data_IF_278387015753
#
_entry.id   IF_278387015753
#
_cell.length_a   1.000
_cell.length_b   1.000
_cell.length_c   1.000
_cell.angle_alpha   90.00
_cell.angle_beta   90.00
_cell.angle_gamma   90.00
#
_symmetry.space_group_name_H-M   'P 1'
#
loop_
_entity.id
_entity.type
_entity.pdbx_description
1 polymer ?
#
# COMPACT_ATOMS: atom_id res chain seq x y z
N UNK A 1 -11.68 26.12 11.91
CA UNK A 1 -10.94 26.73 10.88
C UNK A 1 -11.38 26.04 9.53
N UNK A 2 -12.39 26.11 8.72
CA UNK A 2 -13.26 25.19 7.81
C UNK A 2 -12.48 26.03 6.21
N UNK A 3 -11.62 24.98 5.52
CA UNK A 3 -10.97 25.86 4.50
C UNK A 3 -12.32 25.54 3.73
N UNK A 4 -12.47 26.78 3.35
CA UNK A 4 -13.68 26.89 1.68
C UNK A 4 -12.54 26.69 0.82
N UNK A 5 -12.90 26.09 -0.30
CA UNK A 5 -11.76 25.44 -1.45
C UNK A 5 -13.57 26.25 -2.44
N UNK A 6 -12.96 26.95 -3.69
CA UNK A 6 -13.94 27.53 -4.21
C UNK A 6 -13.67 26.84 -6.07
N UNK A 7 -12.60 25.44 -6.05
CA UNK A 7 -12.34 25.18 -7.85
C UNK A 7 -12.75 23.46 -7.37
N UNK A 8 -13.89 23.27 -8.01
CA UNK A 8 -14.26 21.96 -8.14
C UNK A 8 -14.53 20.34 -7.72
N UNK A 9 -14.69 20.51 -6.13
CA UNK A 9 -14.30 19.36 -5.37
C UNK A 9 -15.32 18.43 -5.60
N UNK A 10 -15.80 18.48 -6.30
CA UNK A 10 -16.99 17.48 -6.72
C UNK A 10 -16.79 16.30 -7.74
N UNK A 11 -15.39 15.98 -8.74
CA UNK A 11 -15.54 14.34 -9.09
C UNK A 11 -14.98 13.10 -8.52
N UNK A 12 -15.92 12.36 -8.36
CA UNK A 12 -15.50 11.03 -7.83
C UNK A 12 -14.58 10.38 -8.51
N UNK A 13 -13.04 10.42 -7.94
CA UNK A 13 -12.07 9.84 -8.44
C UNK A 13 -11.49 8.55 -7.77
N UNK A 14 -10.26 8.11 -8.78
CA UNK A 14 -10.27 6.65 -8.55
C UNK A 14 -8.58 6.71 -7.65
N UNK A 15 -9.05 5.94 -6.57
CA UNK A 15 -7.96 6.50 -5.42
C UNK A 15 -6.31 5.69 -6.05
N UNK A 16 -6.01 5.48 -7.21
CA UNK A 16 -4.88 4.56 -8.02
C UNK A 16 -4.62 5.64 -8.79
N UNK A 17 -5.30 6.88 -8.88
CA UNK A 17 -4.96 7.59 -9.60
C UNK A 17 -5.59 7.96 -11.13
N UNK A 18 -5.17 8.91 -12.05
CA UNK A 18 -5.77 9.29 -13.65
C UNK A 18 -6.74 9.89 -13.39
N UNK A 19 -7.19 10.79 -12.81
CA UNK A 19 -8.35 11.40 -12.66
C UNK A 19 -8.66 12.46 -12.51
N UNK A 20 -7.86 13.00 -11.18
CA UNK A 20 -7.51 14.54 -10.78
C UNK A 20 -6.54 15.28 -11.72
N UNK A 21 -5.88 15.24 -12.57
CA UNK A 21 -5.32 16.23 -13.80
C UNK A 21 -3.96 17.13 -12.61
N UNK A 22 -3.98 17.49 -11.92
CA UNK A 22 -2.95 18.39 -11.51
C UNK A 22 -3.08 18.50 -9.79
N UNK A 23 -4.26 17.87 -9.47
CA UNK A 23 -4.76 16.87 -7.44
C UNK A 23 -4.36 16.16 -7.57
N UNK A 24 -4.59 15.60 -6.14
CA UNK A 24 -4.72 14.16 -5.95
C UNK A 24 -6.19 13.77 -5.61
N UNK A 25 -6.47 12.64 -5.80
CA UNK A 25 -7.54 11.57 -5.41
C UNK A 25 -7.31 11.69 -3.71
N UNK A 26 -8.26 11.75 -2.75
CA UNK A 26 -8.17 11.84 -1.51
C UNK A 26 -9.35 10.94 -0.74
N UNK A 27 -9.00 10.40 -0.05
CA UNK A 27 -10.18 9.49 0.62
C UNK A 27 -10.81 10.51 1.84
N UNK A 28 -12.58 10.60 1.64
CA UNK A 28 -12.78 11.43 2.71
C UNK A 28 -13.85 10.47 3.82
N UNK A 29 -14.10 11.50 4.55
CA UNK A 29 -14.99 10.57 5.78
C UNK A 29 -16.01 9.90 4.55
N UNK A 30 -16.61 8.49 5.29
CA UNK A 30 -17.46 7.60 4.26
C UNK A 30 -17.18 6.78 3.12
N UNK A 31 -16.20 6.88 2.84
CA UNK A 31 -15.31 6.37 1.47
C UNK A 31 -15.60 6.90 0.82
N UNK A 32 -16.37 7.94 0.34
CA UNK A 32 -16.17 9.07 -0.97
C UNK A 32 -14.77 9.45 -1.65
N UNK A 33 -14.40 9.52 -2.20
CA UNK A 33 -13.27 9.61 -2.76
C UNK A 33 -13.55 10.97 -3.52
N UNK A 34 -12.35 12.39 -3.56
CA UNK A 34 -12.40 13.34 -3.89
C UNK A 34 -11.18 14.37 -4.22
N UNK A 35 -11.27 14.80 -5.93
CA UNK A 35 -9.82 15.63 -5.97
C UNK A 35 -9.27 16.60 -5.22
N UNK A 36 -8.85 16.50 -4.82
CA UNK A 36 -8.07 18.01 -3.50
C UNK A 36 -6.88 18.61 -4.35
N UNK A 37 -6.43 19.80 -3.93
CA UNK A 37 -5.02 20.39 -4.53
C UNK A 37 -3.96 19.91 -3.81
N UNK A 38 -2.95 19.50 -5.15
CA UNK A 38 -2.04 18.84 -4.69
C UNK A 38 -0.26 19.78 -5.02
N UNK A 39 0.73 19.37 -4.27
CA UNK A 39 2.18 19.46 -4.83
C UNK A 39 2.50 18.91 -6.08
N UNK A 40 1.71 17.69 -6.36
CA UNK A 40 2.10 17.02 -7.17
C UNK A 40 3.46 16.48 -7.59
N UNK A 41 4.01 16.01 -6.58
CA UNK A 41 5.19 14.97 -5.83
C UNK A 41 5.17 13.45 -6.79
N UNK A 42 6.08 13.34 -7.28
CA UNK A 42 6.00 11.77 -7.97
C UNK A 42 5.87 10.90 -6.95
N UNK A 43 6.18 9.49 -7.29
CA UNK A 43 6.71 8.59 -6.66
C UNK A 43 8.09 8.38 -5.95
N UNK A 44 8.51 7.71 -5.22
CA UNK A 44 9.59 8.07 -4.43
C UNK A 44 10.13 9.15 -3.55
N UNK A 45 9.21 10.09 -4.25
CA UNK A 45 9.98 11.58 -4.02
C UNK A 45 9.92 12.10 -2.43
N UNK A 46 10.77 12.59 -1.80
CA UNK A 46 10.31 13.03 -0.53
C UNK A 46 9.25 13.92 0.19
N UNK A 47 8.35 13.92 1.12
CA UNK A 47 7.49 14.45 1.66
C UNK A 47 7.01 15.07 2.80
N UNK A 48 6.43 15.60 3.09
CA UNK A 48 6.06 15.94 4.82
C UNK A 48 5.27 15.43 5.31
N UNK A 49 5.47 14.28 6.06
CA UNK A 49 4.18 13.48 7.00
C UNK A 49 3.63 14.47 7.81
N UNK A 50 3.94 15.05 8.04
CA UNK A 50 3.23 16.19 9.20
C UNK A 50 1.79 16.80 8.52
N UNK A 51 0.60 16.05 8.60
CA UNK A 51 -0.49 17.03 8.14
C UNK A 51 -0.78 17.95 8.18
N UNK A 52 -0.51 18.45 9.61
CA UNK A 52 -0.85 20.18 10.49
C UNK A 52 0.40 21.15 9.20
N UNK A 53 1.25 20.77 8.49
CA UNK A 53 1.89 21.78 8.07
C UNK A 53 1.46 21.70 6.48
N UNK A 54 0.56 20.77 6.15
CA UNK A 54 0.07 20.58 4.89
C UNK A 54 -1.00 21.96 4.41
N UNK A 55 -0.70 22.45 3.67
CA UNK A 55 -1.57 23.94 2.61
C UNK A 55 -2.35 23.42 1.28
N UNK A 56 -1.69 21.75 1.08
CA UNK A 56 -2.45 21.33 0.05
C UNK A 56 -1.37 19.57 0.22
N UNK A 57 -2.23 18.87 -0.47
CA UNK A 57 -1.49 18.00 -0.66
C UNK A 57 0.00 17.50 -1.05
N UNK A 58 0.80 16.92 -0.63
CA UNK A 58 2.10 17.35 -0.86
C UNK A 58 2.53 15.87 -2.08
N UNK A 59 1.53 14.54 -2.51
CA UNK A 59 2.06 13.98 -3.28
C UNK A 59 0.87 14.10 -4.74
N UNK A 60 1.50 13.46 -5.89
CA UNK A 60 0.51 13.79 -6.87
C UNK A 60 -0.78 12.60 -7.18
N UNK A 61 -1.44 12.67 -7.94
CA UNK A 61 -2.54 11.41 -7.81
C UNK A 61 -2.01 10.08 -8.14
N UNK A 62 -2.99 9.11 -7.68
CA UNK A 62 -2.69 7.71 -7.40
C UNK A 62 -1.35 7.76 -5.82
N UNK A 63 -1.48 8.84 -5.29
CA UNK A 63 0.11 9.22 -4.31
C UNK A 63 -0.63 9.48 -2.40
N UNK A 64 0.14 9.12 -1.57
CA UNK A 64 -0.26 9.47 -0.54
C UNK A 64 1.82 9.55 0.04
N UNK A 65 1.37 10.44 1.30
CA UNK A 65 3.00 10.98 1.76
C UNK A 65 2.52 10.40 2.96
N UNK A 66 3.36 9.33 3.48
CA UNK A 66 4.12 8.33 4.60
C UNK A 66 4.97 7.94 5.09
N UNK A 67 5.75 8.52 6.31
CA UNK A 67 6.80 7.76 6.34
C UNK A 67 7.38 6.70 6.71
N UNK A 68 7.22 5.49 5.92
CA UNK A 68 7.26 4.31 5.95
C UNK A 68 8.66 3.97 6.32
N UNK A 69 9.61 4.73 5.62
CA UNK A 69 10.81 4.22 6.05
C UNK A 69 11.59 4.11 7.96
N UNK A 70 10.84 5.24 8.34
CA UNK A 70 10.96 5.35 9.95
C UNK A 70 12.33 6.69 10.09
N UNK A 71 12.61 6.99 9.18
CA UNK A 71 13.57 8.00 8.75
C UNK A 71 13.25 10.05 9.27
N UNK A 72 11.95 9.97 9.66
CA UNK A 72 11.98 11.15 9.85
C UNK A 72 11.33 11.99 8.77
N UNK A 73 11.56 11.79 7.46
CA UNK A 73 11.20 12.70 6.23
C UNK A 73 10.12 11.37 5.34
N UNK A 74 8.77 11.74 5.05
CA UNK A 74 8.36 10.87 4.34
C UNK A 74 8.40 10.87 2.85
N UNK A 75 7.69 9.87 2.09
CA UNK A 75 7.68 9.34 0.89
C UNK A 75 6.85 9.17 0.31
N UNK A 76 6.25 9.93 -1.24
CA UNK A 76 5.34 9.68 -2.00
C UNK A 76 5.27 8.20 -2.11
N UNK A 77 3.88 7.59 -1.93
CA UNK A 77 4.02 5.90 -2.00
C UNK A 77 2.41 5.87 -2.87
N UNK A 78 2.17 4.77 -3.76
CA UNK A 78 1.29 4.93 -4.33
C UNK A 78 0.21 3.73 -3.79
N UNK A 79 -1.19 4.27 -3.87
CA UNK A 79 -2.35 3.59 -3.61
C UNK A 79 -2.38 2.76 -4.19
N UNK A 80 -3.03 1.57 -3.24
CA UNK A 80 -3.35 0.29 -4.26
C UNK A 80 -4.31 -0.58 -3.36
N UNK A 81 -5.29 -1.07 -4.25
CA UNK A 81 -6.27 -1.43 -4.23
C UNK A 81 -6.31 -3.35 -4.19
N UNK A 82 -5.29 -3.93 -5.02
CA UNK A 82 -5.14 -5.15 -5.22
C UNK A 82 -3.50 -4.92 -5.71
N UNK A 83 -2.45 -6.21 -5.42
CA UNK A 83 -1.02 -6.53 -5.80
C UNK A 83 -1.03 -5.84 -7.05
N UNK A 84 -2.01 -6.10 -8.39
CA UNK A 84 -1.81 -5.21 -9.54
C UNK A 84 -1.49 -3.85 -9.72
N UNK A 85 -1.70 -3.23 -8.82
CA UNK A 85 -1.35 -1.66 -9.08
C UNK A 85 0.15 -1.71 -8.01
N UNK A 86 0.84 -2.41 -7.48
CA UNK A 86 2.37 -2.10 -7.17
C UNK A 86 2.75 -2.86 -8.42
N UNK A 87 3.62 -1.75 -8.63
CA UNK A 87 4.91 -2.47 -9.26
C UNK A 87 6.71 -2.76 -8.57
N UNK A 88 7.28 -3.69 -9.51
CA UNK A 88 8.57 -4.05 -8.84
C UNK A 88 8.28 -5.14 -8.16
N UNK A 89 8.43 -5.10 -6.71
CA UNK A 89 8.75 -5.65 -5.49
C UNK A 89 7.80 -5.55 -4.56
N UNK A 90 7.22 -4.09 -4.54
CA UNK A 90 6.48 -3.60 -3.90
C UNK A 90 5.10 -4.25 -3.62
N UNK A 91 4.67 -4.56 -2.11
CA UNK A 91 3.40 -5.12 -1.85
C UNK A 91 2.58 -4.33 -1.30
N UNK A 92 1.14 -4.40 -2.12
CA UNK A 92 -0.01 -3.40 -1.88
C UNK A 92 -0.31 -4.03 -0.28
N UNK A 93 -0.25 -3.36 0.37
CA UNK A 93 -0.56 -3.55 1.92
C UNK A 93 -2.32 -3.03 2.39
N UNK A 94 -3.06 -3.66 2.58
CA UNK A 94 -4.57 -3.48 2.51
C UNK A 94 -5.04 -3.79 4.52
N UNK A 95 -5.47 -3.34 4.81
CA UNK A 95 -6.38 -1.95 4.56
C UNK A 95 -4.92 -1.04 5.69
N UNK A 96 -4.64 0.18 4.95
CA UNK A 96 -4.07 1.24 6.20
C UNK A 96 -5.09 2.53 6.00
N UNK A 97 -6.01 2.28 6.29
CA UNK A 97 -7.15 3.15 6.94
C UNK A 97 -7.89 2.94 7.69
N UNK A 98 -8.70 3.24 8.51
CA UNK A 98 -9.43 2.74 9.24
C UNK A 98 -11.12 3.40 8.68
N UNK A 99 -11.85 1.93 8.20
CA UNK A 99 -12.92 2.02 7.64
C UNK A 99 -13.16 2.14 6.32
N UNK A 100 -11.81 2.05 5.52
CA UNK A 100 -11.33 1.72 4.25
C UNK A 100 -11.03 0.24 3.82
N UNK A 101 -11.60 -0.70 3.69
CA UNK A 101 -11.23 -2.60 4.00
C UNK A 101 -10.35 -2.76 2.94
N UNK A 102 -10.89 -2.08 2.01
CA UNK A 102 -10.06 -2.44 0.30
C UNK A 102 -9.22 -1.43 -0.24
N UNK A 103 -8.43 -0.17 0.81
CA UNK A 103 -7.77 0.79 0.11
C UNK A 103 -6.65 0.49 0.75
N UNK A 104 -5.23 0.44 0.38
CA UNK A 104 -3.83 0.06 1.00
C UNK A 104 -2.95 0.80 0.46
N UNK A 105 -1.74 0.55 0.68
CA UNK A 105 -0.49 1.72 -0.22
C UNK A 105 0.60 0.64 -0.36
N UNK A 106 1.40 0.94 -1.62
CA UNK A 106 2.46 0.04 -1.79
C UNK A 106 3.41 0.48 -1.40
N UNK A 107 3.95 -1.30 -0.44
CA UNK A 107 4.82 -0.14 0.86
C UNK A 107 6.35 -1.15 -0.41
N UNK A 108 7.56 -0.38 0.10
CA UNK A 108 8.85 -0.91 -0.19
C UNK A 108 8.90 -2.30 0.29
N UNK A 109 9.20 -3.31 -0.04
CA UNK A 109 9.55 -4.96 0.43
C UNK A 109 9.91 -5.49 -0.93
N UNK A 110 10.82 -6.28 -0.76
CA UNK A 110 10.99 -7.68 -1.66
C UNK A 110 9.97 -8.44 -1.72
N UNK A 111 9.25 -8.83 -2.34
CA UNK A 111 8.57 -9.76 -2.75
C UNK A 111 8.98 -10.52 -4.14
N UNK A 112 9.26 -11.19 -4.26
CA UNK A 112 9.66 -12.14 -5.68
C UNK A 112 8.51 -12.89 -6.30
N UNK A 113 8.07 -13.72 -5.65
CA UNK A 113 7.02 -14.55 -6.46
C UNK A 113 5.92 -13.97 -6.01
N UNK A 114 5.05 -12.79 -6.05
CA UNK A 114 3.92 -12.08 -5.73
C UNK A 114 2.94 -12.63 -4.91
N UNK A 115 3.22 -13.19 -3.82
CA UNK A 115 1.99 -13.95 -3.02
C UNK A 115 2.06 -13.10 -2.11
N UNK A 116 2.30 -11.95 -1.71
CA UNK A 116 2.01 -10.99 -0.99
C UNK A 116 2.75 -11.03 -0.02
N UNK A 117 3.78 -11.67 0.42
CA UNK A 117 4.59 -11.95 1.65
C UNK A 117 6.22 -11.03 1.63
N UNK A 118 6.44 -10.80 2.08
CA UNK A 118 8.14 -9.35 1.51
C UNK A 118 9.00 -10.81 2.13
N UNK A 119 9.85 -11.14 1.45
CA UNK A 119 11.27 -11.60 1.86
C UNK A 119 11.60 -11.64 3.42
N UNK A 120 11.18 -10.53 4.28
CA UNK A 120 11.81 -10.64 5.52
C UNK A 120 10.69 -11.80 6.47
N UNK A 121 9.48 -11.97 5.78
CA UNK A 121 9.04 -12.98 6.71
C UNK A 121 7.96 -14.25 5.78
N UNK A 122 8.43 -14.25 4.40
CA UNK A 122 8.72 -15.49 3.70
C UNK A 122 9.75 -16.29 3.76
N UNK A 123 9.42 -17.34 4.13
CA UNK A 123 10.45 -18.43 3.95
C UNK A 123 10.77 -18.95 3.04
N UNK A 124 10.32 -19.03 1.91
CA UNK A 124 11.32 -18.64 0.49
C UNK A 124 10.38 -18.03 -0.56
N UNK A 125 10.57 -16.88 -0.83
CA UNK A 125 10.78 -15.42 -1.50
C UNK A 125 11.12 -15.76 -3.17
N UNK A 126 10.60 -17.22 -3.28
CA UNK A 126 10.62 -17.25 -4.80
C UNK A 126 9.55 -18.86 -4.64
N UNK A 127 8.62 -18.74 -4.50
CA UNK A 127 7.40 -19.84 -4.49
C UNK A 127 6.21 -19.46 -4.18
N UNK A 128 5.32 -18.87 -4.70
CA UNK A 128 3.85 -18.10 -4.55
C UNK A 128 3.12 -19.02 -3.55
N UNK A 129 4.13 -20.44 -3.57
CA UNK A 129 3.00 -21.23 -2.00
C UNK A 129 3.52 -21.49 -0.87
N UNK A 130 4.56 -20.84 -0.22
CA UNK A 130 5.62 -20.93 0.70
C UNK A 130 5.57 -19.50 1.16
N UNK A 131 4.09 -18.73 2.22
CA UNK A 131 3.89 -18.14 2.96
C UNK A 131 3.22 -18.12 4.14
N UNK A 132 3.64 -16.86 5.38
CA UNK A 132 2.72 -17.32 6.76
C UNK A 132 1.16 -17.53 6.14
N UNK A 133 0.36 -18.67 6.75
CA UNK A 133 -0.80 -19.39 6.87
C UNK A 133 -1.21 -19.59 5.53
N UNK A 134 0.02 -20.40 4.64
CA UNK A 134 -0.32 -21.07 2.98
C UNK A 134 -0.77 -22.47 4.13
N UNK A 135 -1.57 -23.02 2.96
CA UNK A 135 -1.55 -24.41 3.35
C UNK A 135 -0.64 -25.42 3.41
N UNK A 136 -0.22 -26.26 4.16
CA UNK A 136 1.06 -26.94 4.17
C UNK A 136 0.87 -28.45 3.55
N UNK A 137 1.88 -28.82 2.59
CA UNK A 137 1.62 -29.59 1.61
C UNK A 137 2.80 -30.82 1.91
N UNK A 138 1.86 -31.47 2.95
CA UNK A 138 3.07 -32.55 3.44
C UNK A 138 3.22 -33.74 2.86
N UNK A 139 4.40 -33.88 2.78
CA UNK A 139 5.78 -34.64 2.07
C UNK A 139 6.03 -34.17 0.62
N UNK A 140 6.58 -32.88 0.73
CA UNK A 140 7.17 -31.80 -0.29
C UNK A 140 8.44 -31.59 0.10
N UNK A 141 8.63 -32.14 1.36
CA UNK A 141 10.20 -31.16 1.83
C UNK A 141 10.35 -29.59 2.48
N UNK A 142 8.90 -28.94 2.73
CA UNK A 142 8.83 -27.58 2.98
C UNK A 142 8.40 -27.50 3.61
N UNK A 143 8.63 -26.09 4.13
CA UNK A 143 7.67 -24.88 5.35
C UNK A 143 6.84 -24.37 4.49
N UNK A 144 5.42 -24.98 3.92
CA UNK A 144 4.59 -23.71 3.22
C UNK A 144 3.84 -22.78 3.67
N UNK A 145 3.47 -23.17 4.90
CA UNK A 145 3.13 -21.94 5.85
C UNK A 145 3.62 -21.00 6.90
N UNK A 146 4.99 -20.96 6.49
CA UNK A 146 6.13 -20.85 7.16
C UNK A 146 6.13 -20.55 8.62
N UNK A 147 5.29 -21.50 9.44
CA UNK A 147 5.25 -21.50 10.57
C UNK A 147 6.73 -22.38 11.43
N UNK A 148 7.57 -22.55 10.58
CA UNK A 148 8.53 -23.22 11.20
C UNK A 148 9.13 -24.69 11.36
N UNK A 149 8.10 -25.40 10.86
CA UNK A 149 8.28 -27.00 11.13
C UNK A 149 7.74 -27.21 9.37
N UNK A 150 7.79 -28.57 8.82
CA UNK A 150 8.01 -29.12 7.42
C UNK A 150 7.04 -30.29 7.80
N UNK A 151 5.85 -30.56 6.97
CA UNK A 151 6.02 -31.99 6.58
C UNK A 151 5.54 -32.52 8.13
N UNK A 152 6.22 -33.80 8.20
CA UNK A 152 5.60 -34.71 9.52
C UNK A 152 6.21 -33.90 11.17
N UNK A 153 6.91 -32.83 10.54
CA UNK A 153 7.32 -32.22 11.90
C UNK A 153 6.06 -31.11 12.16
N UNK A 154 5.18 -30.83 11.13
CA UNK A 154 4.31 -29.93 11.23
C UNK A 154 2.96 -30.19 11.92
N UNK A 155 2.20 -29.80 12.68
CA UNK A 155 1.25 -29.91 13.14
C UNK A 155 -0.16 -30.17 12.62
N UNK A 156 0.12 -29.43 10.73
CA UNK A 156 -0.56 -29.12 9.98
C UNK A 156 -1.16 -30.27 8.89
N UNK A 157 -0.19 -31.16 9.31
CA UNK A 157 0.36 -32.48 8.58
C UNK A 157 -0.84 -33.49 9.61
#
# INVERSE_FOLDING_TARGET
MTLSFTHSVCAACVPTGGDCGPDTCWPGVGGEYSCLPSEGRSEGEACDPDMNNWTQLPCGDGLICLDAAGLGDGVCLAFCTAQENCGGTDVCTIPVFEGLDDLGVCLPCTDIDEDGACAEVDCDDNDDTSFSGATELCEDGRDNDCDGAADALDDDC
#
